data_IF_117875968177
#
_entry.id   IF_117875968177
#
_cell.length_a   1.000
_cell.length_b   1.000
_cell.length_c   1.000
_cell.angle_alpha   90.00
_cell.angle_beta   90.00
_cell.angle_gamma   90.00
#
_symmetry.space_group_name_H-M   'P 1'
#
loop_
_entity.id
_entity.type
_entity.pdbx_description
1 polymer ?
#
# COMPACT_ATOMS: atom_id res chain seq x y z
N UNK A 1 -5.44 31.01 5.33
CA UNK A 1 -5.59 30.37 6.76
C UNK A 1 -4.79 30.56 7.66
N UNK A 2 -5.65 30.97 8.66
CA UNK A 2 -4.02 31.34 10.05
C UNK A 2 -4.09 30.13 10.49
N UNK A 3 -3.30 29.68 11.13
CA UNK A 3 -2.46 28.75 12.47
C UNK A 3 -2.19 29.76 13.37
N UNK A 4 -2.14 28.84 15.00
CA UNK A 4 -1.62 29.48 16.00
C UNK A 4 -0.21 30.53 16.12
N UNK A 5 0.83 29.94 14.73
CA UNK A 5 1.69 30.98 14.97
C UNK A 5 2.15 31.24 13.44
N UNK A 6 1.45 31.25 12.12
CA UNK A 6 1.63 31.51 11.12
C UNK A 6 0.76 31.97 10.15
N UNK A 7 0.43 32.89 9.03
CA UNK A 7 -0.40 32.91 7.78
C UNK A 7 0.00 32.04 7.26
N UNK A 8 -0.54 31.32 6.17
CA UNK A 8 -0.37 30.44 5.21
C UNK A 8 -1.44 31.62 3.92
N UNK A 9 -1.14 32.31 2.54
CA UNK A 9 -1.48 31.96 1.91
C UNK A 9 -1.55 30.93 0.78
N UNK A 10 -2.66 31.10 0.11
CA UNK A 10 -2.94 29.21 -0.14
C UNK A 10 -4.20 30.29 -1.36
N UNK A 11 -3.84 29.17 -2.52
CA UNK A 11 -4.82 29.67 -3.89
C UNK A 11 -5.84 28.35 -3.72
N UNK A 12 -6.89 29.14 -3.81
CA UNK A 12 -8.90 28.93 -3.54
C UNK A 12 -8.74 27.83 -4.49
N UNK A 13 -8.34 27.66 -5.91
CA UNK A 13 -8.90 27.17 -6.70
C UNK A 13 -7.81 25.51 -6.90
N UNK A 14 -6.61 25.47 -6.32
CA UNK A 14 -6.01 24.28 -5.95
C UNK A 14 -6.51 23.40 -4.80
N UNK A 15 -7.45 24.36 -3.75
CA UNK A 15 -7.72 23.38 -2.40
C UNK A 15 -9.32 23.03 -3.53
N UNK A 16 -9.98 23.72 -3.93
CA UNK A 16 -11.27 23.26 -4.81
C UNK A 16 -10.83 22.07 -5.60
N UNK A 17 -9.37 21.63 -6.68
CA UNK A 17 -9.81 20.54 -6.95
C UNK A 17 -9.58 19.53 -6.25
N UNK A 18 -9.44 19.26 -5.37
CA UNK A 18 -9.18 18.47 -4.02
C UNK A 18 -10.25 18.20 -3.25
N UNK A 19 -11.24 18.21 -3.74
CA UNK A 19 -12.54 18.42 -2.72
C UNK A 19 -13.04 18.98 -1.92
N UNK A 20 -14.29 19.72 -1.92
CA UNK A 20 -13.80 20.82 -0.73
C UNK A 20 -15.22 20.61 0.28
N UNK A 21 -15.92 19.26 0.29
CA UNK A 21 -17.48 19.06 1.14
C UNK A 21 -17.11 19.56 2.79
N UNK A 22 -15.77 19.57 3.04
CA UNK A 22 -15.45 19.11 4.42
C UNK A 22 -15.18 21.03 4.91
N UNK A 23 -14.74 22.06 4.29
CA UNK A 23 -13.84 23.29 4.58
C UNK A 23 -14.65 23.74 5.15
N UNK A 24 -14.83 24.50 6.55
CA UNK A 24 -15.76 25.34 7.25
C UNK A 24 -15.30 26.69 6.70
N UNK A 25 -16.25 27.50 5.56
CA UNK A 25 -15.82 28.69 5.00
C UNK A 25 -16.36 29.76 6.48
N UNK A 26 -15.42 30.51 7.22
CA UNK A 26 -15.48 31.16 8.38
C UNK A 26 -15.92 32.70 7.61
N UNK A 27 -15.88 33.20 7.07
CA UNK A 27 -15.82 34.36 6.49
C UNK A 27 -15.41 34.07 4.49
N UNK A 28 -15.32 35.21 4.04
CA UNK A 28 -15.24 34.98 1.93
C UNK A 28 -13.99 34.71 2.04
N UNK A 29 -13.14 35.08 2.67
CA UNK A 29 -11.64 34.53 2.37
C UNK A 29 -10.74 33.73 3.55
N UNK A 30 -11.41 33.17 4.52
CA UNK A 30 -10.95 32.33 5.39
C UNK A 30 -11.33 30.92 5.91
N UNK A 31 -10.55 29.87 4.87
CA UNK A 31 -10.71 28.34 5.16
C UNK A 31 -10.35 28.15 6.66
N UNK A 32 -11.25 27.42 7.11
CA UNK A 32 -10.94 26.54 8.58
C UNK A 32 -11.18 24.94 8.17
N UNK A 33 -9.95 24.41 8.88
CA UNK A 33 -9.64 23.32 8.57
C UNK A 33 -10.41 22.36 9.42
N UNK A 34 -11.20 21.16 9.34
CA UNK A 34 -12.14 20.25 10.40
C UNK A 34 -10.92 19.67 11.35
N UNK A 35 -10.70 19.70 12.56
CA UNK A 35 -9.68 19.43 13.36
C UNK A 35 -10.29 18.11 14.54
N UNK A 36 -10.00 16.95 14.40
CA UNK A 36 -10.73 16.09 15.73
C UNK A 36 -9.83 16.03 16.96
N UNK A 37 -10.20 15.26 17.94
CA UNK A 37 -9.39 15.24 19.22
C UNK A 37 -8.35 14.30 18.99
N UNK A 38 -8.87 13.04 17.97
CA UNK A 38 -7.93 12.22 17.26
C UNK A 38 -6.90 12.17 16.48
N UNK A 39 -6.78 13.60 15.70
CA UNK A 39 -5.74 14.57 14.82
C UNK A 39 -4.52 14.71 16.40
N UNK A 40 -5.11 15.51 16.92
CA UNK A 40 -3.97 15.76 18.09
C UNK A 40 -3.24 14.58 18.60
N UNK A 41 -3.55 13.36 19.27
CA UNK A 41 -3.05 12.13 19.23
C UNK A 41 -2.16 11.78 18.11
N UNK A 42 -2.55 11.72 17.52
CA UNK A 42 -2.10 10.94 16.52
C UNK A 42 -0.38 12.24 15.74
N UNK A 43 -0.70 13.15 15.78
CA UNK A 43 0.22 13.99 15.65
C UNK A 43 1.25 14.11 16.76
N UNK A 44 0.84 14.03 17.68
CA UNK A 44 1.77 13.82 19.40
C UNK A 44 2.45 12.32 18.72
N UNK A 45 1.78 11.57 19.21
CA UNK A 45 2.66 10.29 18.00
C UNK A 45 3.68 10.24 17.30
N UNK A 46 3.79 11.12 15.97
CA UNK A 46 4.39 11.12 15.29
C UNK A 46 5.16 12.26 15.29
N UNK A 47 5.44 12.95 16.65
CA UNK A 47 6.28 13.70 16.83
C UNK A 47 6.38 15.19 15.93
N UNK A 48 4.89 15.29 16.00
CA UNK A 48 4.72 16.83 14.95
C UNK A 48 3.47 17.62 15.50
N UNK A 49 3.52 18.91 15.05
CA UNK A 49 2.57 19.79 15.70
C UNK A 49 1.36 19.92 14.31
N UNK A 50 0.35 20.13 15.00
CA UNK A 50 -1.31 20.02 13.58
C UNK A 50 -0.99 20.95 12.75
N UNK A 51 -0.35 22.08 13.32
CA UNK A 51 0.24 23.35 12.71
C UNK A 51 1.70 23.16 11.42
N UNK A 52 2.59 22.29 11.82
CA UNK A 52 3.34 21.76 10.77
C UNK A 52 2.23 20.62 9.39
N UNK A 53 2.27 19.70 10.19
CA UNK A 53 1.02 18.75 9.35
C UNK A 53 0.35 19.72 8.55
N UNK A 54 -0.10 20.47 8.65
CA UNK A 54 -1.03 21.25 7.71
C UNK A 54 0.15 21.91 6.66
N UNK A 55 0.79 22.40 7.41
CA UNK A 55 2.15 23.68 6.34
C UNK A 55 2.60 22.54 5.38
N UNK A 56 2.78 20.83 5.75
CA UNK A 56 3.42 20.07 4.68
C UNK A 56 2.25 19.60 3.95
N UNK A 57 1.09 19.34 4.25
CA UNK A 57 0.28 18.92 3.51
C UNK A 57 0.05 20.33 1.95
N UNK A 58 -0.03 21.18 3.02
CA UNK A 58 0.05 22.48 0.94
C UNK A 58 0.90 21.99 0.72
N UNK A 59 2.17 22.41 1.15
CA UNK A 59 3.38 21.73 -0.02
C UNK A 59 3.43 20.53 -0.92
N UNK A 60 2.83 19.15 -0.15
CA UNK A 60 2.01 18.03 -0.81
C UNK A 60 1.18 18.15 -1.85
N UNK A 61 0.42 19.13 -2.01
CA UNK A 61 -0.87 19.34 -2.42
C UNK A 61 -0.40 20.51 -3.66
N UNK A 62 0.35 21.31 -3.82
CA UNK A 62 1.17 22.45 -4.52
C UNK A 62 1.48 21.53 -5.57
N UNK A 63 2.39 22.48 -6.45
CA UNK A 63 3.15 21.36 -8.00
C UNK A 63 4.16 20.89 -7.57
N UNK A 64 5.07 21.74 -6.57
CA UNK A 64 6.15 21.06 -5.98
C UNK A 64 6.22 19.61 -5.39
N UNK A 65 5.19 18.81 -5.01
CA UNK A 65 4.37 17.72 -4.79
C UNK A 65 5.50 17.06 -4.15
N UNK A 66 6.34 17.52 -2.41
CA UNK A 66 6.80 17.28 -1.78
C UNK A 66 6.74 15.67 -1.35
N UNK A 67 7.66 15.21 -1.01
CA UNK A 67 7.42 13.95 -0.52
C UNK A 67 6.91 13.69 0.96
N UNK A 68 5.69 13.31 1.43
CA UNK A 68 4.82 13.14 2.75
C UNK A 68 5.51 11.35 3.25
N UNK A 69 6.56 12.13 4.74
CA UNK A 69 7.08 11.41 5.46
C UNK A 69 6.26 10.35 6.30
N UNK A 70 6.56 9.29 6.06
CA UNK A 70 5.90 7.66 6.72
C UNK A 70 5.25 8.19 8.15
N UNK A 71 5.72 8.87 8.80
CA UNK A 71 5.04 9.47 10.25
C UNK A 71 4.48 10.25 10.24
N UNK A 72 4.32 10.91 8.80
CA UNK A 72 3.12 12.17 8.65
C UNK A 72 2.31 11.37 7.55
N UNK A 73 2.10 10.45 7.48
CA UNK A 73 0.66 9.56 6.30
C UNK A 73 -0.63 9.43 6.70
N UNK A 74 0.08 8.71 8.57
CA UNK A 74 -1.25 8.26 9.15
C UNK A 74 -1.98 9.46 9.74
N UNK A 75 -2.03 10.63 10.53
CA UNK A 75 -2.44 11.73 10.66
C UNK A 75 -2.89 12.44 9.26
N UNK A 76 -2.41 12.56 8.59
CA UNK A 76 -2.71 13.67 7.07
C UNK A 76 -3.94 12.72 6.35
N UNK A 77 -3.54 11.16 6.31
CA UNK A 77 -5.10 10.76 5.79
C UNK A 77 -6.26 10.97 6.75
N UNK A 78 -6.16 11.37 8.26
CA UNK A 78 -7.23 11.47 8.86
C UNK A 78 -7.81 12.93 8.60
N UNK A 79 -6.22 13.97 8.66
CA UNK A 79 -6.66 14.95 7.86
C UNK A 79 -7.48 15.54 7.20
N UNK A 80 -7.06 14.54 5.81
CA UNK A 80 -7.94 14.48 4.55
C UNK A 80 -9.57 14.01 4.76
N UNK A 81 -9.39 13.13 5.41
CA UNK A 81 -10.82 12.76 5.58
C UNK A 81 -11.29 13.79 5.99
N UNK A 82 -11.60 13.87 7.29
CA UNK A 82 -12.15 14.89 8.00
C UNK A 82 -12.56 16.52 6.92
N UNK A 83 -12.06 16.81 6.60
CA UNK A 83 -12.47 17.79 5.20
C UNK A 83 -12.33 17.50 3.95
N UNK A 84 -12.86 16.14 3.51
CA UNK A 84 -13.35 15.45 2.03
C UNK A 84 -12.05 15.80 1.25
N UNK A 85 -11.12 15.45 1.34
CA UNK A 85 -10.12 15.60 0.62
C UNK A 85 -9.93 14.45 -0.11
N UNK A 86 -10.56 13.88 -1.02
CA UNK A 86 -10.51 12.62 -1.44
C UNK A 86 -9.08 12.39 -2.19
N UNK A 87 -9.14 13.37 -3.35
CA UNK A 87 -7.52 13.32 -4.22
C UNK A 87 -6.47 13.22 -3.16
N UNK A 88 -6.54 13.75 -2.15
CA UNK A 88 -5.10 13.81 -1.25
C UNK A 88 -5.47 12.60 -0.75
N UNK A 89 -6.49 12.15 -0.22
CA UNK A 89 -6.56 10.84 0.58
C UNK A 89 -6.50 9.56 -0.45
N UNK A 90 -6.27 9.54 -1.50
CA UNK A 90 -6.43 8.50 -2.08
C UNK A 90 -4.41 8.58 -2.69
N UNK A 91 -3.97 9.36 -3.00
CA UNK A 91 -2.62 10.18 -3.04
C UNK A 91 -1.52 9.41 -1.49
N UNK A 92 -2.24 10.15 -0.78
CA UNK A 92 -1.75 9.18 0.74
C UNK A 92 -1.87 8.02 0.84
N UNK A 93 -2.86 7.40 0.55
CA UNK A 93 -3.02 5.54 0.61
C UNK A 93 -2.30 5.09 -0.35
N UNK A 94 -2.22 5.49 -1.68
CA UNK A 94 -1.16 4.99 -2.36
C UNK A 94 0.62 4.79 -1.99
N UNK A 95 0.35 5.95 -0.96
CA UNK A 95 2.01 5.97 -0.68
C UNK A 95 2.11 4.95 0.27
N UNK A 96 1.11 4.73 1.29
CA UNK A 96 1.09 4.08 1.81
C UNK A 96 1.16 2.73 1.70
N UNK A 97 0.51 2.71 0.23
CA UNK A 97 0.83 1.23 -0.02
C UNK A 97 1.72 0.72 -0.78
N UNK A 98 3.09 1.51 -0.85
CA UNK A 98 4.13 1.16 -0.97
C UNK A 98 4.98 0.95 0.61
N UNK A 99 4.81 1.48 1.47
CA UNK A 99 5.12 0.89 2.82
C UNK A 99 5.33 -0.01 3.09
N UNK A 100 6.57 -1.07 3.02
CA UNK A 100 6.60 -2.09 3.81
C UNK A 100 5.85 -3.02 4.84
N UNK A 101 5.45 -3.58 5.35
CA UNK A 101 4.72 -3.74 6.72
C UNK A 101 5.51 -5.03 7.43
N UNK A 102 6.51 -4.51 8.37
CA UNK A 102 7.54 -5.37 8.76
C UNK A 102 6.91 -6.07 9.70
N UNK A 103 5.85 -5.49 10.94
CA UNK A 103 5.35 -6.77 11.55
C UNK A 103 3.84 -6.48 11.57
N UNK A 104 3.31 -8.00 12.30
CA UNK A 104 1.96 -7.76 11.85
C UNK A 104 0.89 -6.94 12.05
N UNK A 105 1.16 -6.08 13.04
CA UNK A 105 0.35 -4.45 13.51
C UNK A 105 0.44 -3.79 12.80
N UNK A 106 1.54 -3.41 11.88
CA UNK A 106 1.37 -2.49 10.78
C UNK A 106 0.60 -3.13 9.89
N UNK A 107 0.77 -4.48 9.24
CA UNK A 107 -0.37 -5.35 8.58
C UNK A 107 -1.76 -5.19 8.61
N UNK A 108 -1.91 -5.12 9.86
CA UNK A 108 -3.08 -5.44 10.72
C UNK A 108 -3.84 -4.06 10.09
N UNK A 109 -2.81 -2.80 11.03
CA UNK A 109 -3.16 -1.26 10.30
C UNK A 109 -3.34 -1.32 9.02
N UNK A 110 -2.60 -1.07 8.35
CA UNK A 110 -2.97 -1.05 6.54
C UNK A 110 -4.17 -1.57 6.05
N UNK A 111 -4.97 -2.85 6.69
CA UNK A 111 -5.96 -3.20 6.93
C UNK A 111 -7.23 -2.69 7.18
N UNK A 112 -7.22 -1.74 8.63
CA UNK A 112 -8.18 -0.95 9.10
C UNK A 112 -7.84 0.12 8.38
N UNK A 113 -6.77 0.80 7.86
CA UNK A 113 -6.98 2.23 7.49
C UNK A 113 -7.81 2.07 6.29
N UNK A 114 -7.75 0.80 5.15
CA UNK A 114 -8.44 0.81 3.43
C UNK A 114 -9.64 0.53 4.20
N UNK A 115 -10.14 -0.22 5.33
CA UNK A 115 -11.59 -0.16 5.41
C UNK A 115 -11.64 1.53 5.89
N UNK A 116 -11.21 1.56 7.10
CA UNK A 116 -12.03 2.96 7.55
C UNK A 116 -11.62 3.93 6.34
N UNK A 117 -10.99 4.35 5.19
CA UNK A 117 -10.65 5.45 4.38
C UNK A 117 -11.64 4.76 3.02
N UNK A 118 -12.32 3.15 3.06
CA UNK A 118 -13.00 2.89 1.63
C UNK A 118 -11.90 2.66 0.40
N UNK A 119 -9.80 2.32 0.46
CA UNK A 119 -9.29 2.85 0.20
C UNK A 119 -8.31 1.50 -0.71
N UNK A 120 -9.14 0.72 -1.89
CA UNK A 120 -9.27 0.25 -2.54
C UNK A 120 -7.84 -0.79 -2.85
N UNK A 121 -6.86 0.52 -3.31
CA UNK A 121 -5.58 0.12 -4.04
C UNK A 121 -4.86 -0.29 -2.60
N UNK A 122 -4.87 0.03 -1.35
CA UNK A 122 -4.14 0.07 -0.15
C UNK A 122 -5.07 -1.68 0.39
N UNK A 123 -5.92 -2.07 0.40
CA UNK A 123 -6.56 -3.21 0.48
C UNK A 123 -5.91 -4.24 -0.41
N UNK A 124 -6.08 -4.26 -1.77
CA UNK A 124 -5.22 -4.91 -2.36
C UNK A 124 -4.00 -5.31 -2.26
N UNK A 125 -3.39 -4.31 -2.08
CA UNK A 125 -1.22 -4.09 -2.13
C UNK A 125 -1.34 -5.19 -0.91
N UNK A 126 -2.16 -4.94 0.30
CA UNK A 126 -2.02 -5.70 0.97
C UNK A 126 -2.75 -7.19 1.28
N UNK A 127 -3.63 -7.48 1.06
CA UNK A 127 -4.05 -8.75 0.36
C UNK A 127 -3.02 -9.31 -0.38
N UNK A 128 -2.49 -8.92 -1.75
CA UNK A 128 -1.34 -9.18 -2.40
C UNK A 128 0.25 -9.69 -1.76
N UNK A 129 0.36 -8.84 -0.42
CA UNK A 129 1.24 -9.28 0.38
C UNK A 129 0.83 -10.34 0.97
N UNK A 130 -0.57 -10.56 1.60
CA UNK A 130 -0.23 -11.80 2.62
C UNK A 130 0.04 -12.91 1.43
N UNK A 131 -0.26 -12.87 -0.03
CA UNK A 131 0.24 -14.22 -0.83
C UNK A 131 1.73 -14.27 -0.91
N UNK A 132 2.63 -13.23 -1.02
CA UNK A 132 4.11 -12.91 -1.21
C UNK A 132 3.94 -12.88 -0.22
N UNK A 133 5.19 -11.78 0.41
CA UNK A 133 6.25 -10.89 1.11
C UNK A 133 5.92 -11.35 2.60
N UNK A 134 4.76 -11.35 2.76
CA UNK A 134 4.07 -11.55 4.52
C UNK A 134 3.57 -12.51 4.40
N UNK A 135 3.75 -14.22 3.83
CA UNK A 135 2.86 -14.96 3.88
C UNK A 135 3.62 -15.64 5.50
N UNK A 136 4.66 -15.94 5.68
CA UNK A 136 5.53 -16.47 6.50
C UNK A 136 4.70 -16.01 8.10
N UNK A 137 3.95 -14.28 8.33
CA UNK A 137 3.65 -13.60 9.09
C UNK A 137 2.14 -13.75 9.29
N UNK A 138 1.56 -14.20 8.00
CA UNK A 138 -0.12 -14.38 7.79
C UNK A 138 -0.53 -15.00 8.90
N UNK A 139 -0.36 -16.19 9.45
CA UNK A 139 -1.55 -16.93 10.56
C UNK A 139 -1.30 -16.02 11.87
N UNK A 140 -0.38 -15.55 12.32
CA UNK A 140 -0.27 -13.71 13.19
C UNK A 140 -1.03 -13.09 13.03
N UNK A 141 -1.07 -12.65 12.14
CA UNK A 141 -2.06 -11.87 11.93
C UNK A 141 -3.24 -12.07 12.15
N UNK A 142 -4.03 -13.80 11.72
CA UNK A 142 -5.49 -14.14 12.22
C UNK A 142 -5.50 -13.74 12.99
N UNK A 143 -4.65 -14.11 14.44
CA UNK A 143 -4.62 -14.40 16.08
C UNK A 143 -4.96 -13.16 16.48
N UNK A 144 -4.40 -12.13 15.99
CA UNK A 144 -4.40 -10.42 16.46
C UNK A 144 -5.77 -10.38 17.29
N UNK A 145 -6.35 -10.14 18.49
CA UNK A 145 -7.79 -9.40 18.94
C UNK A 145 -8.36 -7.91 17.72
N UNK A 146 -7.51 -7.67 17.27
CA UNK A 146 -7.62 -6.59 16.61
C UNK A 146 -8.38 -7.05 15.52
N UNK A 147 -8.25 -8.49 14.86
CA UNK A 147 -8.04 -8.61 13.74
C UNK A 147 -10.09 -9.42 13.57
N UNK A 148 -10.39 -9.40 14.91
CA UNK A 148 -12.04 -9.27 14.77
C UNK A 148 -12.86 -8.26 14.51
N UNK A 149 -12.19 -7.43 14.92
CA UNK A 149 -12.82 -6.12 14.71
C UNK A 149 -13.44 -5.75 13.41
N UNK A 150 -12.32 -6.09 12.21
CA UNK A 150 -12.18 -5.94 10.76
C UNK A 150 -13.65 -6.19 10.83
N UNK A 151 -14.39 -5.50 9.14
CA UNK A 151 -15.53 -6.01 8.47
C UNK A 151 -15.38 -7.56 8.23
N UNK A 152 -16.28 -8.51 8.43
CA UNK A 152 -16.71 -9.53 8.11
C UNK A 152 -16.16 -10.30 6.32
N UNK A 153 -16.25 -9.12 5.20
CA UNK A 153 -15.85 -9.05 4.20
C UNK A 153 -14.23 -8.83 4.03
N UNK A 154 -13.81 -8.06 4.59
CA UNK A 154 -12.42 -7.95 4.18
C UNK A 154 -11.46 -9.34 5.09
N UNK A 155 -12.11 -9.72 6.28
CA UNK A 155 -11.70 -11.24 7.43
C UNK A 155 -11.64 -12.28 6.29
N UNK A 156 -12.65 -12.52 5.22
CA UNK A 156 -12.80 -13.56 4.14
C UNK A 156 -12.12 -13.08 3.49
N UNK A 157 -11.84 -11.99 2.63
CA UNK A 157 -10.88 -11.53 2.04
C UNK A 157 -9.80 -12.18 2.22
N UNK A 158 -8.99 -12.01 3.58
CA UNK A 158 -7.68 -12.49 4.22
C UNK A 158 -7.33 -13.59 4.47
N UNK A 159 -8.38 -14.59 4.79
CA UNK A 159 -8.50 -15.41 5.12
C UNK A 159 -8.66 -16.77 3.94
N UNK A 160 -9.18 -16.29 2.86
CA UNK A 160 -9.43 -16.89 1.38
C UNK A 160 -7.64 -16.44 0.98
N UNK A 161 -6.98 -15.39 0.83
CA UNK A 161 -5.78 -15.38 0.25
C UNK A 161 -4.67 -16.02 1.76
N UNK A 162 -5.18 -16.21 2.52
CA UNK A 162 -3.53 -17.05 3.89
C UNK A 162 -3.65 -18.45 3.49
N UNK A 163 -5.38 -19.19 2.72
CA UNK A 163 -5.09 -19.91 2.07
C UNK A 163 -5.23 -20.69 1.30
N UNK A 164 -4.88 -19.36 0.02
CA UNK A 164 -4.22 -19.71 -0.99
C UNK A 164 -3.15 -20.14 -1.22
N UNK A 165 -2.89 -21.26 -2.07
CA UNK A 165 -2.24 -21.72 -2.65
C UNK A 165 -1.30 -23.34 -1.70
N UNK A 166 -2.45 -23.61 -0.62
CA UNK A 166 -2.20 -24.76 0.52
C UNK A 166 -2.31 -26.17 -0.95
N UNK A 167 -3.75 -26.39 -1.49
CA UNK A 167 -3.95 -27.27 -2.56
C UNK A 167 -3.40 -27.74 -3.91
N UNK A 168 -1.81 -26.12 -4.19
CA UNK A 168 -1.19 -26.50 -4.73
C UNK A 168 0.29 -27.57 -4.60
N UNK A 169 -0.14 -28.50 -4.51
CA UNK A 169 0.77 -29.59 -5.03
C UNK A 169 2.19 -29.22 -5.95
N UNK A 170 2.11 -28.23 -6.92
CA UNK A 170 3.34 -27.58 -7.38
C UNK A 170 4.26 -26.90 -6.66
N UNK A 171 5.19 -27.22 -6.58
CA UNK A 171 6.36 -25.71 -5.25
C UNK A 171 6.46 -24.75 -6.34
N UNK A 172 6.28 -24.76 -7.49
CA UNK A 172 6.79 -23.46 -8.63
C UNK A 172 5.02 -22.80 -8.51
N UNK A 173 4.27 -22.84 -7.86
CA UNK A 173 2.99 -22.84 -8.04
C UNK A 173 2.40 -22.31 -6.59
N UNK A 174 3.38 -23.48 -5.83
CA UNK A 174 2.57 -22.86 -4.06
C UNK A 174 3.15 -21.63 -3.49
N UNK A 175 2.97 -20.46 -3.39
CA UNK A 175 3.51 -19.38 -3.04
C UNK A 175 3.68 -18.17 -3.93
N UNK A 176 3.26 -18.12 -5.31
CA UNK A 176 3.37 -17.13 -5.97
C UNK A 176 2.30 -16.40 -5.67
N UNK A 177 2.58 -15.40 -5.61
CA UNK A 177 1.63 -14.04 -5.79
C UNK A 177 0.24 -14.02 -6.59
N UNK A 178 -0.88 -14.16 -6.98
CA UNK A 178 -1.94 -14.13 -7.91
C UNK A 178 -2.06 -12.83 -8.26
N UNK A 179 -1.73 -12.52 -9.58
CA UNK A 179 -2.40 -11.29 -10.02
C UNK A 179 -4.35 -11.04 -10.25
N UNK A 180 -4.58 -11.85 -9.80
CA UNK A 180 -6.08 -12.48 -9.80
C UNK A 180 -6.80 -12.08 -8.84
N UNK A 181 -7.54 -10.99 -8.57
CA UNK A 181 -8.67 -10.81 -7.69
C UNK A 181 -9.73 -11.95 -7.49
N UNK A 182 -10.16 -13.11 -8.01
CA UNK A 182 -11.00 -13.73 -7.69
C UNK A 182 -9.98 -15.29 -8.15
N UNK A 183 -9.81 -16.24 -7.17
CA UNK A 183 -9.21 -17.66 -7.56
C UNK A 183 -10.34 -18.56 -8.28
N UNK A 184 -10.62 -19.20 -9.44
CA UNK A 184 -11.84 -19.91 -9.82
C UNK A 184 -11.19 -20.76 -9.63
N UNK A 185 -10.78 -21.83 -9.00
CA UNK A 185 -10.53 -23.66 -8.52
C UNK A 185 -11.42 -23.70 -9.69
N UNK A 186 -11.20 -24.15 -11.43
CA UNK A 186 -11.41 -25.18 -12.43
C UNK A 186 -11.12 -26.51 -11.89
N UNK A 187 -11.82 -27.08 -10.90
CA UNK A 187 -11.34 -28.41 -11.12
C UNK A 187 -11.78 -28.92 -12.38
N UNK A 188 -10.92 -29.22 -13.55
CA UNK A 188 -10.89 -29.49 -14.69
C UNK A 188 -10.18 -30.88 -14.83
N UNK A 189 -9.94 -31.43 -13.67
CA UNK A 189 -8.84 -32.55 -13.37
C UNK A 189 -8.20 -32.68 -11.70
N UNK A 190 -8.74 -34.06 -11.46
CA UNK A 190 -8.27 -34.03 -9.92
C UNK A 190 -7.07 -35.23 -10.20
N UNK A 191 -6.12 -34.86 -9.68
CA UNK A 191 -5.09 -35.66 -9.08
C UNK A 191 -3.27 -35.26 -9.32
N UNK A 192 -2.56 -35.66 -8.74
CA UNK A 192 -1.12 -35.25 -8.72
C UNK A 192 -0.66 -35.13 -10.28
N UNK A 193 -0.52 -33.42 -10.96
CA UNK A 193 0.10 -33.55 -11.65
C UNK A 193 1.28 -34.35 -12.01
N UNK A 194 1.85 -35.04 -12.96
CA UNK A 194 3.24 -35.92 -12.94
C UNK A 194 3.89 -34.74 -13.28
N UNK A 195 4.76 -34.62 -12.12
CA UNK A 195 6.31 -33.50 -12.73
C UNK A 195 6.88 -33.59 -13.77
N UNK A 196 6.34 -32.41 -14.38
CA UNK A 196 6.73 -31.72 -15.78
C UNK A 196 8.52 -31.60 -15.10
N UNK A 197 9.17 -31.30 -13.95
CA UNK A 197 10.02 -31.25 -13.36
C UNK A 197 10.99 -32.37 -13.11
N UNK A 198 10.90 -33.29 -14.10
CA UNK A 198 11.57 -34.87 -13.87
C UNK A 198 11.32 -35.08 -15.53
N UNK A 199 11.41 -33.99 -16.36
CA UNK A 199 11.92 -34.26 -17.76
C UNK A 199 13.01 -33.80 -17.60
N UNK A 200 14.13 -34.59 -17.91
CA UNK A 200 15.45 -34.15 -17.82
C UNK A 200 15.60 -33.14 -19.39
N UNK A 201 15.29 -32.53 -19.77
CA UNK A 201 14.66 -31.73 -21.08
C UNK A 201 14.77 -30.23 -20.63
N UNK A 202 14.74 -29.92 -19.35
CA UNK A 202 14.13 -28.40 -19.03
C UNK A 202 15.65 -27.89 -18.21
N UNK A 203 16.91 -28.56 -18.49
CA UNK A 203 18.29 -28.32 -17.82
C UNK A 203 19.14 -28.18 -19.12
N UNK A 204 19.15 -28.22 -20.24
CA UNK A 204 19.96 -27.58 -21.54
C UNK A 204 19.83 -26.24 -21.57
N UNK A 205 20.63 -25.74 -20.97
CA UNK A 205 21.58 -24.41 -21.30
C UNK A 205 20.74 -23.52 -22.30
N UNK A 206 20.16 -22.37 -22.17
CA UNK A 206 19.40 -21.03 -22.47
C UNK A 206 21.02 -20.30 -22.04
N UNK A 207 22.21 -20.49 -22.30
CA UNK A 207 23.44 -19.40 -22.21
C UNK A 207 24.22 -19.48 -23.02
N UNK A 208 24.51 -19.96 -24.09
CA UNK A 208 25.64 -19.83 -25.13
C UNK A 208 25.24 -19.17 -26.08
N UNK A 209 23.92 -19.02 -27.06
CA UNK A 209 23.83 -18.25 -27.81
C UNK A 209 23.63 -16.67 -28.24
N UNK A 210 22.84 -16.39 -26.66
CA UNK A 210 22.73 -14.80 -26.16
C UNK A 210 23.49 -13.69 -26.17
N UNK A 211 24.80 -14.58 -25.38
CA UNK A 211 25.82 -14.05 -25.04
C UNK A 211 26.79 -13.23 -26.09
N UNK A 212 27.05 -14.09 -27.36
CA UNK A 212 27.73 -13.61 -28.31
C UNK A 212 26.86 -12.45 -29.24
N UNK A 213 25.85 -12.76 -29.35
CA UNK A 213 24.92 -11.38 -29.62
C UNK A 213 25.22 -10.29 -29.71
N UNK A 214 25.32 -10.18 -27.99
CA UNK A 214 25.15 -9.05 -26.81
C UNK A 214 26.75 -8.21 -26.76
N UNK A 215 27.65 -8.94 -26.58
CA UNK A 215 29.00 -8.58 -26.16
C UNK A 215 30.32 -9.44 -27.26
N UNK A 216 29.98 -9.70 -28.22
CA UNK A 216 30.74 -10.08 -29.15
C UNK A 216 31.79 -11.23 -29.12
N UNK A 217 32.45 -12.01 -30.00
CA UNK A 217 33.12 -12.93 -29.23
C UNK A 217 34.09 -12.78 -28.43
N UNK A 218 34.58 -13.67 -27.44
CA UNK A 218 36.14 -13.05 -26.27
C UNK A 218 37.30 -12.98 -26.98
N UNK A 219 37.67 -12.24 -27.25
CA UNK A 219 39.40 -12.02 -27.45
C UNK A 219 40.50 -12.13 -26.23
N UNK A 220 41.42 -13.19 -26.69
CA UNK A 220 42.23 -13.39 -25.81
C UNK A 220 43.49 -11.91 -25.39
N UNK A 221 43.09 -11.41 -24.30
CA UNK A 221 44.11 -10.82 -24.02
C UNK A 221 45.61 -11.63 -23.49
N UNK A 222 46.64 -11.73 -24.36
CA UNK A 222 48.03 -12.21 -24.36
C UNK A 222 48.56 -11.20 -23.63
N UNK A 223 48.65 -11.35 -22.34
CA UNK A 223 48.89 -10.44 -20.86
C UNK A 223 51.15 -11.43 -21.58
N UNK A 224 51.91 -9.97 -22.14
CA UNK A 224 53.51 -10.97 -21.92
C UNK A 224 54.02 -11.06 -20.27
#
# INVERSE_FOLDING_TARGET
MKLVDKTLHINRGIIELHNTKGFIMRNSNEIELRQSAELGVLCIRAGITVADLIELMFRHIYPQRDLVPAHCLRPMMLLAHNNGMCKLLDSLGNALSLEPPITTEVMLEHFELADRYQHSNLLQASLLRIEGSFRGKASRLVTLPRFKNLAEEIKMQILDRHCSGWALFDKCLAGRPTKRIRRVLTLGSGGPLESECDSETSLQYTEESLSVEAFGAPQDVIIN
#
